data_IF_770283602388
#
_entry.id   IF_770283602388
#
_cell.length_a   1.000
_cell.length_b   1.000
_cell.length_c   1.000
_cell.angle_alpha   90.00
_cell.angle_beta   90.00
_cell.angle_gamma   90.00
#
_symmetry.space_group_name_H-M   'P 1'
#
loop_
_entity.id
_entity.type
_entity.pdbx_description
1 polymer ?
#
# COMPACT_ATOMS: atom_id res chain seq x y z
N UNK A 1 3.67 34.48 4.11
CA UNK A 1 3.35 33.84 2.97
C UNK A 1 3.69 32.51 2.85
N UNK A 2 2.55 31.80 3.25
CA UNK A 2 2.21 30.24 3.42
C UNK A 2 2.27 29.73 1.89
N UNK A 3 3.47 29.18 1.25
CA UNK A 3 3.63 27.99 0.26
C UNK A 3 3.01 27.21 0.65
N UNK A 4 2.16 26.32 0.85
CA UNK A 4 1.72 25.19 1.26
C UNK A 4 2.56 24.34 0.15
N UNK A 5 3.85 23.82 0.12
CA UNK A 5 4.20 23.00 -0.95
C UNK A 5 3.61 21.94 -0.76
N UNK A 6 3.25 21.84 -1.71
CA UNK A 6 2.40 20.36 -2.04
C UNK A 6 3.70 19.14 -3.10
N UNK A 7 3.22 18.38 -2.44
CA UNK A 7 4.31 17.03 -2.69
C UNK A 7 3.36 16.40 -3.47
N UNK A 8 3.70 14.94 -3.84
CA UNK A 8 2.85 14.11 -4.80
C UNK A 8 3.14 12.54 -4.28
N UNK A 9 2.15 11.87 -3.68
CA UNK A 9 2.51 10.12 -3.48
C UNK A 9 1.86 9.47 -4.37
N UNK A 10 2.40 8.51 -4.90
CA UNK A 10 1.73 6.93 -5.68
C UNK A 10 0.50 6.90 -4.64
N UNK A 11 -0.25 6.35 -5.01
CA UNK A 11 -1.40 5.32 -4.08
C UNK A 11 -2.06 4.44 -4.80
N UNK A 12 -1.50 2.99 -4.56
CA UNK A 12 -2.15 2.28 -5.24
C UNK A 12 -3.57 1.70 -4.98
N UNK A 13 -4.54 1.67 -5.60
CA UNK A 13 -5.48 0.41 -5.35
C UNK A 13 -6.49 0.09 -6.24
N UNK A 14 -7.19 -0.92 -5.97
CA UNK A 14 -7.58 -1.88 -6.74
C UNK A 14 -7.05 -1.71 -8.65
N UNK A 15 -5.65 -2.10 -8.36
CA UNK A 15 -4.43 -1.95 -9.73
C UNK A 15 -4.74 -0.69 -10.33
N UNK A 16 -4.99 0.63 -9.54
CA UNK A 16 -5.06 1.50 -10.66
C UNK A 16 -4.22 2.33 -9.38
N UNK A 17 -3.12 2.64 -10.35
CA UNK A 17 -2.00 3.87 -9.41
C UNK A 17 -2.53 5.40 -9.55
N UNK A 18 -2.49 5.87 -8.74
CA UNK A 18 -2.99 7.29 -8.48
C UNK A 18 -2.01 8.15 -8.03
N UNK A 19 -1.66 9.56 -8.23
CA UNK A 19 -0.63 10.31 -8.05
C UNK A 19 -1.40 11.50 -7.53
N UNK A 20 -1.57 11.52 -5.61
CA UNK A 20 -1.79 11.92 -4.87
C UNK A 20 -1.44 13.04 -4.27
N UNK A 21 -1.81 14.75 -4.11
CA UNK A 21 -1.17 16.09 -3.33
C UNK A 21 -1.38 14.90 -1.89
N UNK A 22 -0.40 15.69 -1.35
CA UNK A 22 -0.12 16.04 0.30
C UNK A 22 0.07 17.23 0.28
N UNK A 23 -0.09 17.65 2.01
CA UNK A 23 0.22 19.04 2.32
C UNK A 23 1.18 18.92 3.29
N UNK A 24 2.07 20.09 3.20
CA UNK A 24 3.05 20.07 3.93
C UNK A 24 2.28 20.87 5.86
N UNK A 25 2.52 20.25 6.58
CA UNK A 25 2.19 20.62 8.18
C UNK A 25 3.31 21.40 8.61
N UNK A 26 4.08 20.86 8.91
CA UNK A 26 5.50 21.35 9.39
C UNK A 26 7.02 21.33 8.49
N UNK A 27 8.02 21.33 9.20
CA UNK A 27 9.43 20.35 9.12
C UNK A 27 9.55 19.59 8.42
N UNK A 28 8.75 18.39 9.40
CA UNK A 28 9.07 17.08 9.83
C UNK A 28 7.63 16.23 9.69
N UNK A 29 6.61 16.65 9.24
CA UNK A 29 5.33 16.27 8.91
C UNK A 29 4.36 16.53 7.74
N UNK A 30 4.01 15.54 6.95
CA UNK A 30 3.00 15.74 6.03
C UNK A 30 1.56 15.51 6.57
N UNK A 31 0.35 16.03 5.31
CA UNK A 31 -0.81 15.56 5.51
C UNK A 31 -1.36 15.14 4.33
N UNK A 32 -1.69 13.90 4.66
CA UNK A 32 -2.16 12.86 3.15
C UNK A 32 -3.40 12.85 3.43
N UNK A 33 -4.18 12.96 2.52
CA UNK A 33 -5.20 13.29 2.04
C UNK A 33 -5.82 11.70 0.54
N UNK A 34 -6.23 10.61 1.20
CA UNK A 34 -6.72 9.84 0.67
C UNK A 34 -8.04 9.91 0.07
N UNK A 35 -8.56 9.88 -0.81
CA UNK A 35 -9.96 9.80 -1.04
C UNK A 35 -10.63 8.49 -0.35
N UNK A 36 -11.58 8.75 0.54
CA UNK A 36 -12.81 7.80 0.80
C UNK A 36 -12.10 7.81 2.55
N UNK A 37 -11.19 8.48 2.80
CA UNK A 37 -10.36 8.57 4.12
C UNK A 37 -10.49 10.05 4.98
N UNK A 38 -10.08 9.71 6.23
CA UNK A 38 -9.79 10.86 7.47
C UNK A 38 -8.34 11.20 6.58
N UNK A 39 -8.29 12.46 6.67
CA UNK A 39 -6.70 13.13 6.54
C UNK A 39 -5.78 12.16 7.58
N UNK A 40 -4.74 12.09 7.78
CA UNK A 40 -3.75 11.31 8.46
C UNK A 40 -2.48 12.10 8.53
N UNK A 41 -2.09 12.40 9.56
CA UNK A 41 -0.58 13.38 9.68
C UNK A 41 0.69 12.12 9.58
N UNK A 42 1.74 11.92 9.16
CA UNK A 42 2.35 11.63 8.57
C UNK A 42 4.33 12.44 9.08
N UNK A 43 4.88 11.20 9.82
CA UNK A 43 6.06 11.78 9.65
C UNK A 43 7.11 11.57 8.61
N UNK A 44 7.34 12.83 7.75
CA UNK A 44 8.46 12.67 6.75
C UNK A 44 9.25 13.59 6.98
N UNK A 45 10.53 12.94 6.27
CA UNK A 45 11.64 14.32 6.31
C UNK A 45 11.85 14.77 4.44
N UNK A 46 11.90 15.84 4.51
CA UNK A 46 11.73 16.48 3.29
C UNK A 46 13.02 16.58 2.40
N UNK A 47 14.14 16.40 3.15
CA UNK A 47 15.42 16.11 2.32
C UNK A 47 15.70 14.28 1.88
N UNK A 48 14.31 13.67 2.50
CA UNK A 48 14.58 12.21 1.39
C UNK A 48 14.09 12.33 0.06
N UNK A 49 14.85 11.94 -0.44
CA UNK A 49 14.66 11.78 -1.95
C UNK A 49 13.92 10.35 -2.50
N UNK A 50 13.88 9.70 -1.69
CA UNK A 50 13.02 8.15 -1.80
C UNK A 50 11.74 8.66 -2.06
N UNK A 51 10.88 7.76 -2.73
CA UNK A 51 9.78 7.49 -3.11
C UNK A 51 8.70 7.32 -2.21
N UNK A 52 7.45 8.33 -2.11
CA UNK A 52 6.51 7.59 -0.76
C UNK A 52 5.15 7.14 -1.46
N UNK A 53 5.16 5.73 -1.36
CA UNK A 53 3.95 4.81 -1.90
C UNK A 53 3.14 4.56 -0.79
N UNK A 54 1.82 4.35 -1.20
CA UNK A 54 0.73 4.47 -0.35
C UNK A 54 0.09 2.92 -0.97
N UNK A 55 -0.22 1.94 -0.41
CA UNK A 55 -0.45 0.94 -0.45
C UNK A 55 -1.41 -0.09 0.58
N UNK A 56 -2.58 -0.81 -0.06
CA UNK A 56 -3.33 -1.30 0.99
C UNK A 56 -2.61 -2.95 0.93
N UNK A 57 -2.43 -3.63 1.88
CA UNK A 57 -1.71 -5.24 1.32
C UNK A 57 -0.59 -5.12 2.75
N UNK A 58 0.19 -6.48 2.37
CA UNK A 58 0.99 -6.95 3.24
C UNK A 58 2.92 -6.42 2.69
N UNK A 59 3.74 -6.92 3.26
CA UNK A 59 5.06 -6.83 2.76
C UNK A 59 5.37 -8.52 3.27
N UNK A 60 5.80 -9.28 2.25
CA UNK A 60 6.16 -10.24 2.02
C UNK A 60 7.80 -10.47 2.75
N UNK A 61 8.07 -11.31 3.77
CA UNK A 61 9.58 -11.47 4.04
C UNK A 61 10.82 -10.94 2.71
N UNK A 62 11.83 -10.33 2.96
CA UNK A 62 12.61 -9.32 2.55
C UNK A 62 12.21 -9.23 0.76
N UNK A 63 10.60 -8.56 1.04
CA UNK A 63 9.76 -7.66 -0.24
C UNK A 63 10.04 -6.08 -0.39
N UNK A 64 10.85 -5.80 0.65
CA UNK A 64 11.61 -4.43 0.31
C UNK A 64 12.96 -3.97 -0.16
N UNK A 65 13.35 -3.24 -0.54
CA UNK A 65 14.93 -3.32 -0.75
C UNK A 65 15.49 -3.04 0.30
N UNK A 66 16.78 -2.92 0.73
CA UNK A 66 17.57 -2.58 2.16
C UNK A 66 17.14 -1.36 2.88
N UNK A 67 17.11 -0.21 1.36
CA UNK A 67 17.00 1.07 1.93
C UNK A 67 15.64 1.59 1.62
N UNK A 68 14.51 0.96 2.14
CA UNK A 68 13.20 0.89 1.53
C UNK A 68 13.03 0.91 3.29
N UNK A 69 11.96 2.06 3.74
CA UNK A 69 11.64 1.95 4.53
C UNK A 69 9.52 1.96 4.88
N UNK A 70 9.10 1.59 6.10
CA UNK A 70 7.79 1.75 6.28
C UNK A 70 7.61 2.60 7.57
N UNK A 71 7.11 3.99 6.83
CA UNK A 71 7.28 4.77 7.87
C UNK A 71 5.83 4.82 8.56
N UNK A 72 4.63 4.01 7.95
CA UNK A 72 3.19 4.37 8.72
C UNK A 72 2.36 2.84 8.67
N UNK A 73 1.85 2.60 9.35
CA UNK A 73 0.40 1.26 9.14
C UNK A 73 -0.31 2.65 9.40
N UNK A 74 -1.28 2.76 8.97
CA UNK A 74 -2.59 3.44 8.77
C UNK A 74 -3.63 2.22 8.26
N UNK A 75 -4.68 2.53 8.97
CA UNK A 75 -6.15 2.70 9.18
C UNK A 75 -6.23 0.79 8.43
N UNK A 76 -6.74 -0.14 9.62
CA UNK A 76 -7.12 -0.69 8.96
C UNK A 76 -8.61 -1.41 8.64
N UNK A 77 -8.75 -2.18 7.71
CA UNK A 77 -10.50 -2.41 7.08
C UNK A 77 -10.39 -3.93 7.22
N UNK A 78 -11.67 -3.96 7.21
CA UNK A 78 -11.98 -5.72 7.34
C UNK A 78 -12.27 -5.54 5.67
N UNK A 79 -11.92 -6.79 4.93
CA UNK A 79 -12.55 -7.42 3.55
C UNK A 79 -13.00 -8.93 3.91
N UNK A 80 -14.30 -8.44 3.66
CA UNK A 80 -15.34 -10.08 3.75
C UNK A 80 -15.72 -10.35 2.68
N UNK A 81 -15.40 -12.20 2.81
CA UNK A 81 -15.86 -12.61 1.59
C UNK A 81 -16.27 -13.82 1.96
N UNK A 82 -17.56 -14.36 0.84
CA UNK A 82 -17.84 -15.94 1.71
C UNK A 82 -16.75 -17.05 1.58
N UNK A 83 -16.70 -18.10 1.97
CA UNK A 83 -16.00 -19.25 2.23
C UNK A 83 -16.57 -20.06 0.94
N UNK A 84 -17.05 -19.81 0.23
CA UNK A 84 -17.41 -20.38 -1.04
C UNK A 84 -16.34 -19.98 -2.34
N UNK A 85 -16.14 -18.98 -2.18
CA UNK A 85 -14.78 -18.02 -2.94
C UNK A 85 -13.79 -18.56 -2.80
N UNK A 86 -13.18 -18.02 -1.58
CA UNK A 86 -12.05 -18.75 -0.90
C UNK A 86 -11.75 -19.80 -1.22
N UNK A 87 -12.28 -20.84 -1.18
CA UNK A 87 -12.25 -22.62 -1.05
C UNK A 87 -11.68 -22.44 -2.62
N UNK A 88 -11.82 -22.15 -3.57
CA UNK A 88 -11.70 -22.30 -4.94
C UNK A 88 -10.12 -21.62 -5.18
N UNK A 89 -9.18 -20.84 -4.24
CA UNK A 89 -8.59 -20.49 -4.93
C UNK A 89 -6.87 -20.75 -4.42
N UNK A 90 -6.79 -21.89 -3.48
CA UNK A 90 -6.17 -23.20 -3.03
C UNK A 90 -6.17 -23.58 -1.43
N UNK A 91 -5.09 -24.57 -1.28
CA UNK A 91 -5.96 -25.41 0.00
C UNK A 91 -5.44 -23.66 1.17
N UNK A 92 -6.30 -23.92 1.68
CA UNK A 92 -6.37 -22.94 3.35
C UNK A 92 -5.35 -22.92 4.32
N UNK A 93 -4.81 -22.13 3.46
CA UNK A 93 -2.99 -21.16 4.24
C UNK A 93 -3.40 -19.94 3.87
N UNK A 94 -4.38 -19.06 4.65
CA UNK A 94 -4.33 -17.60 4.38
C UNK A 94 -2.86 -17.50 4.97
N UNK A 95 -1.98 -16.25 4.34
CA UNK A 95 -0.74 -16.24 4.99
C UNK A 95 -0.80 -14.95 5.47
N UNK A 96 -2.16 -14.76 6.31
CA UNK A 96 -2.11 -13.61 7.30
C UNK A 96 -3.44 -13.80 7.95
N UNK A 97 -3.64 -13.33 9.44
CA UNK A 97 -5.23 -13.55 10.34
C UNK A 97 -6.02 -13.09 9.52
N UNK A 98 -6.88 -13.98 9.41
CA UNK A 98 -8.58 -14.22 9.42
C UNK A 98 -9.28 -14.42 10.50
N UNK A 99 -10.39 -14.06 10.48
CA UNK A 99 -11.64 -14.90 11.05
C UNK A 99 -12.92 -14.96 10.36
N UNK A 100 -13.10 -16.67 10.53
CA UNK A 100 -14.11 -17.25 10.32
C UNK A 100 -14.99 -17.23 10.93
N UNK A 101 -16.32 -16.76 10.24
CA UNK A 101 -17.77 -16.40 10.85
C UNK A 101 -18.81 -17.54 10.79
N UNK A 102 -19.74 -17.77 11.81
CA UNK A 102 -20.90 -18.95 11.71
C UNK A 102 -21.16 -19.04 10.48
N UNK A 103 -21.47 -17.36 9.53
CA UNK A 103 -22.46 -17.24 8.59
C UNK A 103 -21.40 -18.30 7.04
N UNK A 104 -20.03 -18.63 7.80
CA UNK A 104 -19.29 -19.03 6.66
C UNK A 104 -18.31 -17.76 5.89
N UNK A 105 -18.92 -16.67 6.07
CA UNK A 105 -17.99 -15.44 5.51
C UNK A 105 -16.22 -15.63 6.74
N UNK A 106 -15.16 -15.23 5.44
CA UNK A 106 -14.20 -15.11 6.24
C UNK A 106 -13.94 -13.14 6.03
N UNK A 107 -13.53 -12.59 7.04
CA UNK A 107 -12.98 -11.51 7.25
C UNK A 107 -11.06 -11.71 7.63
N UNK A 108 -10.66 -10.70 6.54
CA UNK A 108 -9.13 -10.80 6.80
C UNK A 108 -9.59 -8.74 6.76
N UNK A 109 -8.15 -8.77 7.61
CA UNK A 109 -7.63 -6.71 8.17
C UNK A 109 -6.71 -6.48 7.39
N UNK A 110 -7.43 -6.22 6.61
CA UNK A 110 -5.52 -5.41 5.50
C UNK A 110 -5.53 -4.06 6.12
N UNK A 111 -3.99 -3.87 6.42
CA UNK A 111 -3.09 -3.07 6.65
C UNK A 111 -3.31 -1.63 5.66
N UNK A 112 -3.23 -0.69 5.45
CA UNK A 112 -2.73 0.31 4.91
C UNK A 112 -1.00 0.56 5.11
N UNK A 113 -0.22 0.92 4.11
CA UNK A 113 0.81 0.89 4.88
C UNK A 113 1.43 1.97 3.55
N UNK A 114 2.59 2.69 4.61
CA UNK A 114 3.14 3.69 3.71
C UNK A 114 4.55 3.82 3.99
N UNK A 115 5.28 3.86 2.63
CA UNK A 115 6.72 3.42 2.29
C UNK A 115 6.77 4.53 1.64
N UNK A 116 8.68 4.42 1.96
CA UNK A 116 9.73 5.38 1.19
C UNK A 116 10.59 4.62 0.58
N UNK A 117 10.36 4.57 -0.30
CA UNK A 117 10.93 3.60 -1.68
C UNK A 117 12.43 4.27 -2.28
N UNK A 118 13.13 3.17 -2.57
CA UNK A 118 14.43 4.06 -3.13
C UNK A 118 14.30 3.21 -4.82
N UNK A 119 15.16 4.15 -5.82
CA UNK A 119 15.13 3.30 -7.02
C UNK A 119 15.63 1.93 -6.84
N UNK A 120 14.65 1.00 -7.36
CA UNK A 120 15.30 -0.40 -7.22
C UNK A 120 13.15 -1.33 -7.25
N UNK A 121 13.38 -2.35 -7.38
CA UNK A 121 12.40 -3.29 -7.33
C UNK A 121 11.83 -3.61 -5.50
N UNK A 122 10.70 -3.64 -5.30
CA UNK A 122 10.14 -4.07 -4.33
C UNK A 122 8.89 -5.10 -4.59
N UNK A 123 8.53 -6.07 -4.03
CA UNK A 123 7.54 -6.96 -4.16
C UNK A 123 6.61 -7.06 -3.06
N UNK A 124 5.36 -6.43 -3.02
CA UNK A 124 4.13 -6.23 -2.43
C UNK A 124 3.26 -6.88 -2.34
N UNK A 125 2.47 -7.55 -0.85
CA UNK A 125 1.22 -8.57 -1.27
C UNK A 125 -0.16 -7.98 -1.02
N UNK A 126 -0.89 -8.24 -2.16
CA UNK A 126 -2.21 -7.49 -1.78
C UNK A 126 -3.28 -8.90 -2.30
N UNK A 127 -4.79 -8.21 -1.85
CA UNK A 127 -5.36 -9.26 -2.02
C UNK A 127 -6.44 -8.84 -3.05
N UNK A 128 -7.51 -10.44 -3.67
CA UNK A 128 -8.56 -9.87 -4.52
C UNK A 128 -9.82 -9.55 -3.92
N UNK A 129 -10.52 -8.54 -3.70
CA UNK A 129 -11.59 -8.10 -2.84
C UNK A 129 -12.77 -9.00 -2.96
N UNK A 130 -13.02 -10.02 -4.33
CA UNK A 130 -13.86 -11.17 -4.06
C UNK A 130 -13.32 -12.44 -3.71
N UNK A 131 -12.54 -12.79 -3.48
CA UNK A 131 -11.48 -14.15 -3.16
C UNK A 131 -10.56 -14.63 -2.17
N UNK A 132 -10.23 -13.27 -1.84
CA UNK A 132 -9.30 -12.64 -0.98
C UNK A 132 -7.72 -13.73 -1.07
N UNK A 133 -7.72 -14.16 -2.29
CA UNK A 133 -6.69 -14.52 -3.24
C UNK A 133 -5.75 -13.40 -2.70
N UNK A 134 -4.73 -14.22 -3.01
CA UNK A 134 -2.74 -13.23 -3.18
C UNK A 134 -2.51 -12.76 -4.03
N UNK A 135 -2.23 -11.58 -4.54
CA UNK A 135 -1.84 -11.01 -5.22
C UNK A 135 -0.17 -10.57 -5.29
N UNK A 136 0.94 -10.73 -6.04
CA UNK A 136 2.31 -10.20 -5.56
C UNK A 136 2.31 -8.98 -6.73
N UNK A 137 2.36 -8.31 -5.97
CA UNK A 137 2.59 -6.73 -7.03
C UNK A 137 4.28 -6.47 -6.92
N UNK A 138 4.41 -6.12 -7.68
CA UNK A 138 6.27 -6.11 -7.92
C UNK A 138 5.86 -4.35 -8.82
N UNK A 139 6.88 -3.98 -7.67
CA UNK A 139 7.06 -2.80 -7.71
C UNK A 139 8.14 -1.92 -8.29
N UNK A 140 8.56 -1.73 -9.59
CA UNK A 140 9.88 -1.28 -9.98
C UNK A 140 9.56 0.50 -9.60
N UNK A 141 10.78 1.51 -8.93
CA UNK A 141 11.05 2.67 -9.03
C UNK A 141 11.94 3.02 -9.67
N UNK A 142 11.92 3.99 -10.49
CA UNK A 142 12.99 4.55 -11.48
C UNK A 142 13.00 6.38 -11.24
N UNK A 143 14.05 6.68 -11.36
CA UNK A 143 14.54 8.28 -12.01
C UNK A 143 14.12 8.49 -13.00
N UNK A 144 13.32 9.53 -13.42
CA UNK A 144 13.19 10.57 -14.48
C UNK A 144 13.32 11.52 -14.39
N UNK A 145 13.66 12.36 -15.90
CA UNK A 145 13.87 13.83 -16.20
C UNK A 145 12.83 14.66 -15.07
N UNK A 146 11.53 14.00 -14.91
CA UNK A 146 10.78 14.56 -14.37
C UNK A 146 10.50 14.18 -13.20
N UNK A 147 11.04 13.38 -12.11
CA UNK A 147 10.68 12.93 -10.90
C UNK A 147 10.54 11.37 -11.22
N UNK A 148 10.16 10.58 -10.10
CA UNK A 148 10.04 9.42 -9.95
C UNK A 148 9.00 8.67 -10.97
N UNK A 149 9.35 6.94 -11.62
CA UNK A 149 8.26 6.82 -12.36
C UNK A 149 8.45 5.83 -11.45
N UNK A 150 6.90 5.29 -11.38
CA UNK A 150 6.50 3.83 -10.70
C UNK A 150 5.82 3.03 -11.63
N UNK A 151 6.58 2.05 -11.57
CA UNK A 151 5.93 0.50 -12.60
C UNK A 151 5.39 -0.87 -11.49
N UNK A 152 3.90 -0.44 -11.83
CA UNK A 152 3.54 -1.87 -11.28
C UNK A 152 3.25 -3.22 -12.04
N UNK A 153 3.56 -4.09 -11.91
CA UNK A 153 3.18 -5.32 -12.46
C UNK A 153 2.22 -6.58 -10.87
N UNK A 154 0.76 -6.82 -11.44
CA UNK A 154 0.46 -7.86 -10.35
C UNK A 154 0.81 -9.48 -11.15
N UNK A 155 0.58 -10.10 -10.74
CA UNK A 155 0.82 -11.42 -10.87
C UNK A 155 0.09 -12.77 -9.81
N UNK A 156 -0.29 -13.55 -10.52
CA UNK A 156 -1.10 -14.76 -9.58
C UNK A 156 0.15 -15.70 -9.30
N UNK A 157 1.22 -15.92 -9.31
CA UNK A 157 2.21 -16.43 -9.07
C UNK A 157 1.95 -17.84 -7.89
#
# INVERSE_FOLDING_TARGET
MDTTKQGVFSYLNNDITRKIPFTRLNPSQIVIHIPEYPATIIDYDFRDQRTMLIFDGDIPCNGLPRSADQVAVLSQYPMNVSSFHTRTARTFELPHPHTVWEDGSITVTVSRRVLLLPAGKAILLRYRQDSLAVWYCFVKVTHGENGPIIVFQNTDY
#
